data_IF_709726460223
#
_entry.id   IF_709726460223
#
_cell.length_a   1.000
_cell.length_b   1.000
_cell.length_c   1.000
_cell.angle_alpha   90.00
_cell.angle_beta   90.00
_cell.angle_gamma   90.00
#
_symmetry.space_group_name_H-M   'P 1'
#
loop_
_entity.id
_entity.type
_entity.pdbx_description
1 polymer ?
#
# COMPACT_ATOMS: atom_id res chain seq x y z
N UNK A 1 -44.04 5.25 43.44
CA UNK A 1 -43.11 5.31 42.21
C UNK A 1 -41.76 5.18 42.72
N UNK A 2 -40.94 3.80 42.88
CA UNK A 2 -39.79 3.70 43.41
C UNK A 2 -38.71 4.44 42.06
N UNK A 3 -38.33 5.66 42.96
CA UNK A 3 -36.87 6.20 41.77
C UNK A 3 -35.31 5.11 41.97
N UNK A 4 -35.66 4.42 40.78
CA UNK A 4 -34.50 3.15 40.46
C UNK A 4 -33.13 4.32 40.33
N UNK A 5 -32.72 4.27 41.95
CA UNK A 5 -31.35 4.87 41.59
C UNK A 5 -30.66 4.25 41.20
N UNK A 6 -29.71 4.47 40.15
CA UNK A 6 -28.42 3.50 39.32
C UNK A 6 -27.51 3.69 40.67
N UNK A 7 -28.03 2.10 40.70
CA UNK A 7 -26.58 1.46 42.00
C UNK A 7 -25.06 2.17 41.21
N UNK A 8 -24.18 2.15 42.43
CA UNK A 8 -22.75 2.28 41.87
C UNK A 8 -22.42 0.62 41.23
N UNK A 9 -22.79 -0.40 41.08
CA UNK A 9 -23.12 -1.46 40.45
C UNK A 9 -22.82 -1.56 39.26
N UNK A 10 -24.50 -1.03 38.85
CA UNK A 10 -25.05 -0.85 37.36
C UNK A 10 -24.02 0.42 36.42
N UNK A 11 -23.97 1.35 37.35
CA UNK A 11 -22.51 2.13 36.34
C UNK A 11 -21.54 1.68 35.90
N UNK A 12 -21.07 0.98 37.15
CA UNK A 12 -19.57 0.40 37.19
C UNK A 12 -19.85 -0.56 35.43
N UNK A 13 -20.84 -1.40 35.83
CA UNK A 13 -21.14 -2.57 34.69
C UNK A 13 -21.37 -1.91 33.24
N UNK A 14 -21.97 -0.65 33.33
CA UNK A 14 -22.56 -0.19 32.34
C UNK A 14 -20.75 0.54 31.62
N UNK A 15 -20.52 1.12 32.71
CA UNK A 15 -18.83 1.74 31.54
C UNK A 15 -17.79 0.23 31.08
N UNK A 16 -18.12 -0.69 32.01
CA UNK A 16 -17.25 -1.64 31.03
C UNK A 16 -17.71 -2.40 30.17
N UNK A 17 -19.04 -2.12 29.99
CA UNK A 17 -19.54 -2.73 29.46
C UNK A 17 -19.08 -1.46 27.78
N UNK A 18 -19.11 -0.49 28.28
CA UNK A 18 -18.68 0.87 27.06
C UNK A 18 -17.50 0.75 26.56
N UNK A 19 -16.46 0.80 27.67
CA UNK A 19 -15.06 0.69 27.28
C UNK A 19 -14.82 -0.60 26.53
N UNK A 20 -15.44 -1.53 26.50
CA UNK A 20 -15.11 -3.28 25.63
C UNK A 20 -15.39 -2.92 24.53
N UNK A 21 -16.72 -1.99 24.30
CA UNK A 21 -17.50 -1.85 22.83
C UNK A 21 -16.48 -0.45 21.81
N UNK A 22 -15.69 0.04 22.93
CA UNK A 22 -15.15 1.26 22.61
C UNK A 22 -13.81 0.49 22.27
N UNK A 23 -13.18 0.06 22.42
CA UNK A 23 -12.18 -1.15 22.19
C UNK A 23 -12.03 -2.20 20.44
N UNK A 24 -13.18 -2.43 20.73
CA UNK A 24 -13.78 -3.14 19.97
C UNK A 24 -13.86 -2.39 18.70
N UNK A 25 -15.07 -0.93 19.22
CA UNK A 25 -14.73 -0.26 17.69
C UNK A 25 -13.57 -0.31 17.28
N UNK A 26 -12.67 0.49 18.25
CA UNK A 26 -11.22 1.05 17.90
C UNK A 26 -10.83 0.17 16.64
N UNK A 27 -10.55 -1.37 17.18
CA UNK A 27 -9.95 -2.38 16.75
C UNK A 27 -10.30 -2.78 14.98
N UNK A 28 -11.86 -2.09 14.90
CA UNK A 28 -12.24 -2.85 13.63
C UNK A 28 -11.67 -1.41 13.05
N UNK A 29 -11.99 -0.28 12.98
CA UNK A 29 -11.65 1.08 12.77
C UNK A 29 -9.76 0.68 11.83
N UNK A 30 -9.40 0.36 13.10
CA UNK A 30 -8.34 0.08 13.01
C UNK A 30 -7.65 -0.99 11.65
N UNK A 31 -8.61 -2.06 11.53
CA UNK A 31 -8.25 -2.75 10.33
C UNK A 31 -8.92 -2.41 9.32
N UNK A 32 -9.89 -1.84 9.38
CA UNK A 32 -10.44 -1.04 8.30
C UNK A 32 -9.41 -0.06 7.63
N UNK A 33 -9.07 0.59 8.42
CA UNK A 33 -7.74 1.72 7.75
C UNK A 33 -6.57 1.02 7.57
N UNK A 34 -6.26 -0.23 7.81
CA UNK A 34 -5.17 -1.27 7.29
C UNK A 34 -5.30 -1.57 6.04
N UNK A 35 -6.82 -2.51 5.62
CA UNK A 35 -7.37 -2.95 4.57
C UNK A 35 -7.17 -1.48 3.36
N UNK A 36 -8.03 -0.16 3.67
CA UNK A 36 -7.65 1.13 2.73
C UNK A 36 -6.53 1.27 2.28
N UNK A 37 -5.32 1.21 3.12
CA UNK A 37 -4.05 0.97 2.66
C UNK A 37 -3.25 0.09 2.09
N UNK A 38 -4.00 -0.96 1.98
CA UNK A 38 -3.56 -2.22 1.31
C UNK A 38 -3.78 -1.70 -0.38
N UNK A 39 -5.62 -1.46 -0.12
CA UNK A 39 -6.04 -0.86 -1.02
C UNK A 39 -5.80 -0.19 -2.64
N UNK A 40 -4.97 1.48 -1.78
CA UNK A 40 -4.28 2.50 -2.15
C UNK A 40 -2.71 1.76 -2.50
N UNK A 41 -1.89 1.37 -2.13
CA UNK A 41 -0.83 -0.25 -2.82
C UNK A 41 -0.68 -0.30 -3.68
N UNK A 42 -2.22 -0.94 -3.65
CA UNK A 42 -2.02 -2.48 -5.09
C UNK A 42 -2.57 -1.15 -6.20
N UNK A 43 -3.69 -0.31 -5.93
CA UNK A 43 -4.05 -0.01 -6.99
C UNK A 43 -2.38 1.10 -7.65
N UNK A 44 -2.09 2.12 -6.66
CA UNK A 44 -0.93 2.91 -7.14
C UNK A 44 0.39 1.49 -8.02
N UNK A 45 0.62 0.67 -7.74
CA UNK A 45 1.54 -0.46 -8.14
C UNK A 45 1.31 -0.37 -9.34
N UNK A 46 -0.41 -0.84 -10.05
CA UNK A 46 -0.95 -1.20 -10.79
C UNK A 46 -0.87 0.28 -12.09
N UNK A 47 -0.71 1.15 -11.61
CA UNK A 47 -1.05 2.71 -11.86
C UNK A 47 0.78 2.94 -12.51
N UNK A 48 0.98 2.33 -11.76
CA UNK A 48 2.90 2.86 -11.94
C UNK A 48 3.39 1.61 -12.83
N UNK A 49 3.06 0.09 -12.89
CA UNK A 49 3.41 -0.89 -14.04
C UNK A 49 3.02 -0.48 -14.84
N UNK A 50 1.24 0.44 -15.52
CA UNK A 50 1.12 0.55 -16.92
C UNK A 50 1.57 1.92 -17.11
N UNK A 51 2.45 2.67 -16.22
CA UNK A 51 2.60 3.86 -16.33
C UNK A 51 3.83 3.61 -17.22
N UNK A 52 4.84 2.65 -16.54
CA UNK A 52 6.22 2.50 -17.18
C UNK A 52 5.99 1.54 -17.83
N UNK A 53 5.09 0.72 -18.65
CA UNK A 53 4.88 0.10 -19.17
C UNK A 53 4.44 0.88 -20.99
N UNK A 54 3.75 1.79 -20.92
CA UNK A 54 3.62 3.04 -22.02
C UNK A 54 4.59 3.76 -22.20
N UNK A 55 5.38 4.23 -21.08
CA UNK A 55 6.63 4.85 -21.34
C UNK A 55 7.92 4.26 -22.24
N UNK A 56 8.07 2.87 -21.82
CA UNK A 56 8.66 1.87 -22.46
C UNK A 56 8.39 1.79 -24.23
N UNK A 57 6.73 1.80 -24.81
CA UNK A 57 6.16 1.62 -25.73
C UNK A 57 6.99 2.82 -26.48
N UNK A 58 6.75 4.13 -25.88
CA UNK A 58 7.06 5.94 -26.32
C UNK A 58 8.19 5.94 -26.21
N UNK A 59 9.48 5.51 -25.69
CA UNK A 59 10.35 6.02 -25.67
C UNK A 59 11.46 4.94 -25.86
N UNK A 60 11.34 4.02 -25.85
CA UNK A 60 11.90 2.46 -26.16
C UNK A 60 13.25 2.25 -24.81
N UNK A 61 13.00 3.49 -23.63
CA UNK A 61 13.33 2.85 -22.39
C UNK A 61 12.67 2.91 -21.20
N UNK A 62 12.91 2.59 -20.17
CA UNK A 62 12.13 2.67 -19.14
C UNK A 62 12.54 3.99 -18.53
N UNK A 63 11.52 4.25 -17.69
CA UNK A 63 11.47 5.94 -16.82
C UNK A 63 12.21 5.63 -15.72
N UNK A 64 13.45 6.56 -15.54
CA UNK A 64 14.18 6.77 -14.01
C UNK A 64 14.14 7.13 -12.83
N UNK A 65 12.35 7.79 -13.34
CA UNK A 65 11.61 8.22 -11.56
C UNK A 65 10.27 8.48 -12.41
N UNK A 66 9.73 8.65 -10.78
CA UNK A 66 8.14 9.23 -11.21
C UNK A 66 8.56 10.45 -12.15
N UNK A 67 8.85 11.47 -12.15
CA UNK A 67 8.81 12.33 -12.44
C UNK A 67 8.85 12.67 -13.85
N UNK A 68 9.63 11.68 -14.43
CA UNK A 68 9.84 11.43 -15.96
C UNK A 68 8.03 11.17 -16.59
N UNK A 69 7.93 9.86 -15.70
CA UNK A 69 6.01 9.56 -16.14
C UNK A 69 5.31 10.52 -15.92
N UNK A 70 5.33 11.24 -15.45
CA UNK A 70 4.17 12.56 -14.51
C UNK A 70 4.77 13.47 -16.04
N UNK A 71 5.87 14.11 -16.03
CA UNK A 71 6.42 15.08 -17.31
C UNK A 71 5.90 14.52 -18.61
N UNK A 72 5.81 12.85 -19.25
CA UNK A 72 5.37 12.29 -19.89
C UNK A 72 3.63 11.89 -20.02
N UNK A 73 3.02 12.85 -19.40
CA UNK A 73 1.39 12.68 -18.60
C UNK A 73 1.12 11.47 -18.59
N UNK A 74 1.95 10.34 -18.43
CA UNK A 74 1.59 8.75 -17.66
C UNK A 74 1.06 8.69 -16.53
N UNK A 75 1.54 9.56 -16.24
CA UNK A 75 1.01 9.50 -14.91
C UNK A 75 0.25 11.06 -14.27
N UNK A 76 -0.75 11.31 -13.69
CA UNK A 76 -1.64 12.20 -13.75
C UNK A 76 -0.78 13.07 -12.07
N UNK A 77 -0.35 12.61 -11.47
CA UNK A 77 0.81 12.97 -10.20
C UNK A 77 1.40 12.27 -9.70
N UNK A 78 2.43 12.41 -8.90
CA UNK A 78 3.42 11.47 -8.19
C UNK A 78 2.20 10.36 -7.43
N UNK A 79 2.79 9.28 -7.27
CA UNK A 79 1.87 8.10 -6.38
C UNK A 79 2.74 8.31 -5.14
N UNK A 80 1.98 8.14 -4.29
CA UNK A 80 1.93 7.92 -3.10
C UNK A 80 1.83 6.67 -2.47
N UNK A 81 3.14 5.73 -1.78
CA UNK A 81 2.70 4.60 -1.19
C UNK A 81 3.14 4.78 0.36
N UNK A 82 2.12 4.32 0.86
CA UNK A 82 2.19 3.97 2.13
C UNK A 82 3.69 3.68 2.64
N UNK A 83 3.86 4.22 3.90
CA UNK A 83 5.23 3.32 4.95
C UNK A 83 6.26 2.92 3.80
N UNK A 84 6.69 3.67 2.54
CA UNK A 84 7.61 3.32 1.79
C UNK A 84 8.57 4.51 1.76
N UNK A 85 10.21 3.88 1.76
CA UNK A 85 10.88 5.12 1.62
C UNK A 85 11.12 5.73 0.36
N UNK A 86 10.13 5.35 -0.66
CA UNK A 86 10.28 6.14 -2.06
C UNK A 86 10.73 4.76 -3.02
N UNK A 87 10.13 5.03 -3.96
CA UNK A 87 10.46 3.80 -5.10
C UNK A 87 11.89 4.94 -5.96
N UNK A 88 12.86 3.44 -6.11
CA UNK A 88 14.05 3.44 -7.11
C UNK A 88 14.16 2.68 -8.50
N UNK A 89 14.24 3.17 -9.54
CA UNK A 89 13.78 2.35 -10.84
C UNK A 89 15.26 2.26 -11.14
N UNK A 90 15.59 1.30 -11.30
CA UNK A 90 16.51 0.21 -11.70
C UNK A 90 16.13 -0.21 -13.28
N UNK A 91 16.51 0.28 -14.26
CA UNK A 91 16.68 -0.41 -15.78
C UNK A 91 17.33 -1.13 -16.05
N UNK A 92 17.38 -2.63 -16.56
CA UNK A 92 18.14 -3.78 -16.57
C UNK A 92 17.74 -4.17 -18.16
N UNK A 93 18.19 -4.07 -19.19
CA UNK A 93 18.03 -3.83 -20.79
C UNK A 93 16.71 -4.15 -21.11
N UNK A 94 15.90 -5.26 -20.57
CA UNK A 94 14.60 -5.46 -20.98
C UNK A 94 13.86 -5.53 -19.36
N UNK A 95 14.00 -5.53 -18.65
CA UNK A 95 13.82 -5.60 -17.59
C UNK A 95 13.74 -4.07 -16.35
N UNK A 96 12.57 -3.63 -15.79
CA UNK A 96 12.47 -3.05 -14.75
C UNK A 96 12.76 -3.35 -13.60
N UNK A 97 13.15 -3.36 -12.77
CA UNK A 97 13.13 -3.57 -11.07
C UNK A 97 13.18 -2.04 -10.64
N UNK A 98 11.61 -1.99 -9.73
CA UNK A 98 11.59 -1.36 -9.09
C UNK A 98 11.81 -1.59 -7.83
N UNK A 99 12.67 -0.55 -6.63
CA UNK A 99 13.22 -1.27 -5.25
C UNK A 99 12.78 -0.48 -4.41
N UNK A 100 12.01 -0.47 -3.21
CA UNK A 100 11.59 0.43 -2.31
C UNK A 100 11.79 -0.06 -0.49
N UNK A 101 12.24 1.06 0.34
CA UNK A 101 12.27 0.31 1.37
C UNK A 101 11.05 0.56 1.84
N UNK A 102 10.43 -0.49 2.46
CA UNK A 102 8.90 -0.82 2.99
C UNK A 102 9.32 -1.07 4.81
N UNK A 103 8.70 -0.56 5.33
CA UNK A 103 8.64 -1.00 7.16
C UNK A 103 7.78 -2.01 7.80
N UNK A 104 6.61 -2.44 6.43
CA UNK A 104 5.78 -2.93 7.63
C UNK A 104 5.98 -4.48 7.12
N UNK A 105 4.90 -5.17 8.10
CA UNK A 105 5.29 -6.51 8.40
C UNK A 105 4.67 -7.05 7.38
N UNK A 106 3.91 -6.94 6.99
CA UNK A 106 2.98 -7.79 5.83
C UNK A 106 3.31 -7.26 4.99
N UNK A 107 4.26 -7.56 3.82
CA UNK A 107 4.68 -7.24 2.78
C UNK A 107 4.16 -8.21 1.35
N UNK A 108 3.87 -9.61 1.80
CA UNK A 108 2.35 -10.34 1.44
C UNK A 108 1.05 -10.03 1.24
N UNK A 109 0.88 -9.72 2.01
CA UNK A 109 -0.69 -8.96 1.66
C UNK A 109 -0.85 -7.62 0.63
N UNK A 110 0.52 -6.94 0.81
CA UNK A 110 0.48 -5.98 -0.32
C UNK A 110 0.96 -6.32 -1.20
N UNK A 111 1.69 -7.95 -2.02
CA UNK A 111 1.89 -7.89 -2.97
C UNK A 111 1.20 -9.58 -3.62
N UNK A 112 0.16 -10.23 -2.88
CA UNK A 112 -0.55 -11.08 -2.69
C UNK A 112 -1.18 -11.32 -4.48
N UNK A 113 -1.39 -10.34 -5.31
CA UNK A 113 -1.88 -10.49 -7.02
C UNK A 113 -0.74 -10.61 -7.85
N UNK A 114 0.86 -9.99 -6.91
CA UNK A 114 1.98 -9.50 -8.33
C UNK A 114 2.88 -11.18 -7.73
N UNK A 115 3.01 -11.38 -9.15
CA UNK A 115 4.12 -12.24 -9.64
C UNK A 115 4.99 -12.80 -9.28
N UNK A 116 5.90 -10.97 -9.36
CA UNK A 116 7.39 -11.25 -9.87
C UNK A 116 7.88 -10.41 -8.92
N UNK A 117 8.09 -10.25 -7.39
CA UNK A 117 8.45 -10.19 -6.73
C UNK A 117 9.17 -10.52 -5.27
N UNK A 118 10.61 -9.82 -5.43
CA UNK A 118 11.57 -10.53 -4.51
C UNK A 118 11.24 -9.30 -2.91
N UNK A 119 10.94 -10.35 -1.83
CA UNK A 119 10.84 -9.68 -0.43
C UNK A 119 12.40 -10.39 0.44
N UNK A 120 13.00 -9.05 0.77
CA UNK A 120 14.18 -9.46 1.81
C UNK A 120 14.22 -8.07 2.65
N UNK A 121 13.73 -8.11 3.57
CA UNK A 121 13.70 -6.69 4.47
C UNK A 121 14.60 -5.90 5.03
N UNK A 122 14.34 -4.42 4.96
CA UNK A 122 13.66 -3.91 4.67
C UNK A 122 13.20 -3.52 3.14
N UNK A 123 14.00 -4.59 2.43
CA UNK A 123 13.98 -4.29 0.84
C UNK A 123 12.86 -4.97 0.10
N UNK A 124 11.95 -4.16 -0.84
CA UNK A 124 11.00 -4.70 -1.52
C UNK A 124 11.69 -4.46 -2.91
N UNK A 125 11.57 -5.37 -3.96
CA UNK A 125 12.30 -5.55 -5.31
C UNK A 125 10.69 -5.95 -5.93
N UNK A 126 10.27 -4.98 -7.31
CA UNK A 126 9.15 -5.95 -7.85
C UNK A 126 9.52 -5.42 -9.36
N UNK A 127 9.15 -6.45 -10.07
CA UNK A 127 9.61 -6.67 -11.66
C UNK A 127 8.39 -5.91 -12.19
N UNK A 128 9.06 -5.12 -12.87
CA UNK A 128 7.43 -3.96 -13.38
C UNK A 128 7.39 -4.66 -15.06
N UNK A 129 8.24 -5.46 -15.94
CA UNK A 129 8.06 -5.93 -16.86
C UNK A 129 9.32 -6.51 -17.02
N UNK A 130 9.34 -7.82 -17.82
CA UNK A 130 10.26 -8.55 -18.85
C UNK A 130 9.69 -8.68 -19.63
N UNK A 131 10.37 -7.98 -21.12
CA UNK A 131 9.70 -8.43 -22.33
C UNK A 131 11.35 -9.37 -22.24
N UNK A 132 10.93 -10.70 -22.56
CA UNK A 132 11.96 -12.25 -23.14
C UNK A 132 12.42 -11.22 -24.31
N UNK A 133 13.04 -10.95 -24.66
CA UNK A 133 13.42 -11.26 -26.12
C UNK A 133 13.42 -11.90 -26.97
N UNK A 134 12.42 -11.70 -28.20
CA UNK A 134 11.97 -13.56 -28.90
C UNK A 134 13.84 -14.15 -29.18
#
# INVERSE_FOLDING_TARGET
>A
MPNQGMTLLSAVAALAVAATLSLSWFSLWQQQQALQQVQVWRLSMLQLQQAQRNFYRLHGRFAGSQSELVSAALLPQPLVFPDTGGWQFEADQHRLIMRAEIHRPSVTLLMKDFNDYHWQPPLLSVKVIGYVAP
#
